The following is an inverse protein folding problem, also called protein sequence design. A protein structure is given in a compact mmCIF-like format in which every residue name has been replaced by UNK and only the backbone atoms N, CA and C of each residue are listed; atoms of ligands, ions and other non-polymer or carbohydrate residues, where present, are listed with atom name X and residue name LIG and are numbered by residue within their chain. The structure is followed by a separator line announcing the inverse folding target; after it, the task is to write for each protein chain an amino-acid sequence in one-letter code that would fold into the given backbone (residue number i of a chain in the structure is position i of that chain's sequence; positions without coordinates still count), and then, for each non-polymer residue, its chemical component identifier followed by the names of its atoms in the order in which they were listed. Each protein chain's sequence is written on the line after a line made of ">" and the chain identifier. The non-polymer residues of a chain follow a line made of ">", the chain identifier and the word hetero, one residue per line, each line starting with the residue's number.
data_IF_142177704853
#
_entry.id   IF_142177704853
#
_cell.length_a   1.000
_cell.length_b   1.000
_cell.length_c   1.000
_cell.angle_alpha   90.00
_cell.angle_beta   90.00
_cell.angle_gamma   90.00
#
_symmetry.space_group_name_H-M   'P 1'
#
loop_
_entity.id
_entity.type
_entity.pdbx_description
1 polymer ?
#
# COMPACT_ATOMS: atom_id res chain seq x y z
N UNK A 1 0.97 -28.06 2.16
CA UNK A 1 1.95 -27.17 1.93
C UNK A 1 1.61 -25.68 1.60
N UNK A 2 1.41 -25.05 1.84
CA UNK A 2 0.76 -23.42 1.29
C UNK A 2 1.55 -23.17 0.29
N UNK A 3 0.72 -23.61 -0.74
CA UNK A 3 1.85 -22.92 -2.30
C UNK A 3 2.22 -21.31 -2.09
N UNK A 4 3.10 -21.09 -1.78
CA UNK A 4 3.88 -19.66 -1.35
C UNK A 4 3.62 -18.74 -3.28
N UNK A 5 2.51 -18.49 -3.56
CA UNK A 5 1.70 -18.41 -4.66
C UNK A 5 2.74 -16.83 -5.15
N UNK A 6 2.48 -16.30 -6.40
CA UNK A 6 3.78 -15.06 -6.71
C UNK A 6 2.49 -14.24 -6.62
N UNK A 7 3.25 -13.16 -6.12
CA UNK A 7 2.52 -11.42 -6.13
C UNK A 7 3.28 -10.50 -6.09
N UNK A 8 3.00 -9.52 -5.95
CA UNK A 8 3.71 -7.68 -5.84
C UNK A 8 3.79 -6.85 -5.36
N UNK A 9 4.44 -6.28 -4.74
CA UNK A 9 3.91 -5.28 -3.66
C UNK A 9 4.42 -4.30 -4.08
N UNK A 10 4.26 -2.81 -3.39
CA UNK A 10 4.61 -1.68 -3.44
C UNK A 10 4.91 -1.12 -2.09
N UNK A 11 6.31 -0.54 -1.73
CA UNK A 11 6.61 -0.16 -0.61
C UNK A 11 6.27 1.41 -0.63
N UNK A 12 5.79 2.45 0.09
CA UNK A 12 5.43 3.41 0.30
C UNK A 12 5.57 3.86 1.89
N UNK A 13 6.00 5.61 1.74
CA UNK A 13 6.10 6.23 2.91
C UNK A 13 4.98 7.22 3.07
N UNK A 14 4.31 7.18 4.68
CA UNK A 14 3.70 8.48 4.89
C UNK A 14 4.55 8.95 5.34
N UNK A 15 4.28 10.79 5.06
CA UNK A 15 5.19 11.54 5.90
C UNK A 15 3.83 12.98 5.82
N UNK A 16 4.05 13.20 7.11
CA UNK A 16 3.31 14.27 7.39
C UNK A 16 1.74 13.84 6.90
N UNK A 17 0.95 12.95 7.36
CA UNK A 17 -0.65 12.72 6.62
C UNK A 17 -0.40 12.62 5.27
N UNK A 18 0.71 12.44 4.35
CA UNK A 18 0.65 12.66 3.14
C UNK A 18 1.06 11.53 2.62
N UNK A 19 1.07 10.36 1.58
CA UNK A 19 1.64 9.30 0.80
C UNK A 19 1.97 10.16 -0.31
N UNK A 20 3.39 10.34 -0.53
CA UNK A 20 4.10 10.86 -1.82
C UNK A 20 3.62 9.83 -2.53
N UNK A 21 3.62 10.63 -4.32
CA UNK A 21 3.72 9.91 -5.32
C UNK A 21 2.36 8.39 -5.53
N UNK A 22 1.76 8.79 -4.65
CA UNK A 22 0.41 7.31 -4.46
C UNK A 22 0.30 7.05 -6.05
N UNK A 23 -0.25 7.49 -6.54
CA UNK A 23 -0.74 7.26 -7.69
C UNK A 23 -0.13 6.68 -8.96
N UNK A 24 1.30 7.02 -8.65
CA UNK A 24 2.67 5.88 -9.10
C UNK A 24 2.86 5.00 -8.31
N UNK A 25 2.84 4.92 -7.40
CA UNK A 25 2.99 3.32 -6.95
C UNK A 25 1.72 2.62 -7.16
N UNK A 26 0.35 3.11 -6.85
CA UNK A 26 -0.40 2.37 -7.81
C UNK A 26 -0.55 1.59 -9.06
N UNK A 27 0.09 2.86 -9.65
CA UNK A 27 -0.10 2.61 -11.37
C UNK A 27 0.98 1.47 -11.76
N UNK A 28 2.05 1.12 -11.38
CA UNK A 28 3.36 0.63 -11.14
C UNK A 28 2.66 -1.20 -10.33
N UNK A 29 2.59 -0.68 -9.80
CA UNK A 29 1.95 -1.97 -8.61
C UNK A 29 0.39 -2.79 -9.86
N UNK A 30 -0.13 -1.85 -11.02
CA UNK A 30 -1.45 -2.64 -11.48
C UNK A 30 -0.91 -2.94 -12.67
N UNK A 31 0.15 -2.27 -12.86
CA UNK A 31 1.05 -2.41 -14.18
C UNK A 31 1.74 -3.81 -14.32
N UNK A 32 2.39 -4.11 -12.82
CA UNK A 32 3.11 -5.62 -12.47
C UNK A 32 2.31 -6.67 -12.43
N UNK A 33 0.68 -6.66 -12.06
CA UNK A 33 -0.11 -7.78 -11.98
C UNK A 33 -0.63 -7.73 -13.60
N UNK A 34 -0.62 -7.05 -14.14
CA UNK A 34 -1.10 -7.11 -15.62
C UNK A 34 0.21 -7.75 -16.13
N UNK A 35 1.18 -7.36 -16.05
CA UNK A 35 2.53 -7.75 -16.81
C UNK A 35 2.75 -9.15 -16.62
N UNK A 36 2.34 -9.51 -14.97
CA UNK A 36 2.62 -11.11 -14.68
C UNK A 36 1.30 -11.90 -14.81
N UNK A 37 0.24 -11.47 -15.64
CA UNK A 37 -0.84 -12.34 -15.62
C UNK A 37 -1.36 -12.67 -14.57
N UNK A 38 -1.20 -11.77 -13.17
CA UNK A 38 -1.84 -12.40 -12.09
C UNK A 38 -2.90 -11.52 -11.91
N UNK A 39 -3.91 -11.82 -11.02
CA UNK A 39 -5.60 -11.20 -10.79
C UNK A 39 -5.37 -10.19 -10.03
N UNK A 40 -6.03 -8.76 -10.17
CA UNK A 40 -6.15 -7.64 -9.89
C UNK A 40 -7.26 -8.24 -8.52
N UNK A 41 -6.90 -7.07 -7.91
CA UNK A 41 -7.89 -6.73 -6.63
C UNK A 41 -8.86 -6.54 -6.53
N UNK A 42 -9.57 -7.36 -5.47
CA UNK A 42 -10.77 -7.33 -5.47
C UNK A 42 -11.62 -5.56 -5.17
N UNK A 43 -10.94 -4.76 -5.18
CA UNK A 43 -12.16 -3.83 -5.09
C UNK A 43 -10.06 -2.39 -5.63
N UNK A 44 -10.54 -1.41 -5.27
CA UNK A 44 -9.70 -0.39 -5.68
C UNK A 44 -8.58 -0.07 -4.80
N UNK A 45 -7.00 -0.04 -4.98
CA UNK A 45 -6.19 -0.28 -4.13
C UNK A 45 -5.98 0.83 -3.61
N UNK A 46 -6.54 2.16 -3.80
CA UNK A 46 -5.93 3.28 -3.06
C UNK A 46 -6.64 2.96 -1.51
N UNK A 47 -8.42 2.54 -1.62
CA UNK A 47 -9.29 2.78 -0.41
C UNK A 47 -8.11 1.69 0.62
N UNK A 48 -7.29 0.59 0.35
CA UNK A 48 -6.42 0.14 1.57
C UNK A 48 -5.54 1.20 1.99
N UNK A 49 -5.13 2.04 1.37
CA UNK A 49 -3.89 2.79 1.29
C UNK A 49 -4.19 4.40 2.20
N UNK A 50 -5.21 4.72 1.92
CA UNK A 50 -5.88 6.24 2.39
C UNK A 50 -5.98 6.67 3.86
N UNK A 51 -6.61 5.06 4.30
CA UNK A 51 -7.07 5.15 5.68
C UNK A 51 -5.43 5.75 6.93
N UNK A 52 -4.09 5.25 6.15
CA UNK A 52 -3.24 5.76 6.61
C UNK A 52 -2.37 7.16 6.35
N UNK A 53 -3.45 8.03 5.61
CA UNK A 53 -3.30 9.64 5.77
C UNK A 53 -3.25 10.14 7.11
N UNK A 54 -3.96 9.33 8.20
CA UNK A 54 -4.01 10.06 9.64
C UNK A 54 -2.83 9.52 10.06
N UNK A 55 -1.83 9.09 9.62
CA UNK A 55 -1.00 8.94 10.89
C UNK A 55 0.68 10.02 10.07
N UNK A 56 1.25 10.38 10.99
CA UNK A 56 2.67 11.56 10.53
C UNK A 56 3.64 10.80 9.85
N UNK A 57 3.75 9.47 9.98
CA UNK A 57 5.12 8.99 9.82
C UNK A 57 4.69 7.19 9.82
N UNK A 58 4.34 6.86 8.49
CA UNK A 58 4.86 4.96 8.25
C UNK A 58 5.55 4.97 7.20
N UNK A 59 5.68 3.37 7.70
CA UNK A 59 6.22 2.82 6.21
C UNK A 59 4.99 1.68 6.02
N UNK A 60 4.16 1.83 4.79
CA UNK A 60 3.06 1.14 3.78
C UNK A 60 4.03 0.09 3.34
N UNK A 61 3.56 -1.35 3.46
CA UNK A 61 3.72 -2.64 1.74
C UNK A 61 2.23 -2.92 1.97
N UNK A 62 2.02 -2.51 0.43
CA UNK A 62 0.67 -2.91 -0.05
C UNK A 62 1.06 -4.32 -1.12
N UNK A 63 0.83 -5.26 -0.38
CA UNK A 63 0.80 -6.43 -1.30
C UNK A 63 -0.42 -7.07 -1.68
N UNK A 64 -0.44 -7.70 -3.37
CA UNK A 64 -1.56 -8.30 -3.93
C UNK A 64 -1.30 -9.49 -4.51
N UNK A 65 -2.11 -10.33 -3.91
CA UNK A 65 -1.70 -11.38 -4.39
C UNK A 65 -3.06 -12.81 -4.16
N UNK A 66 -2.78 -13.75 -5.40
CA UNK A 66 -4.46 -14.18 -5.34
C UNK A 66 -5.41 -13.54 -5.77
N UNK A 67 -5.51 -12.17 -6.18
CA UNK A 67 -6.19 -10.76 -6.31
C UNK A 67 -7.05 -10.46 -4.78
N UNK A 68 -5.87 -10.94 -3.70
CA UNK A 68 -6.21 -10.17 -2.16
C UNK A 68 -5.11 -9.33 -2.37
N UNK A 69 -5.59 -7.87 -1.46
CA UNK A 69 -4.83 -7.25 -1.54
C UNK A 69 -4.86 -6.83 0.24
N UNK A 70 -3.21 -6.90 0.70
CA UNK A 70 -2.92 -6.82 2.05
C UNK A 70 -1.88 -5.21 2.34
N UNK A 71 -2.56 -4.68 3.54
CA UNK A 71 -1.04 -3.82 3.73
C UNK A 71 -0.56 -4.04 5.23
N UNK A 72 0.60 -4.29 5.40
CA UNK A 72 1.63 -4.28 6.20
C UNK A 72 1.95 -2.75 6.67
N UNK A 73 1.71 -2.69 7.92
CA UNK A 73 2.48 -0.84 8.11
C UNK A 73 3.80 -1.30 9.53
N UNK A 74 4.57 -0.79 9.20
CA UNK A 74 5.95 -0.45 9.88
C UNK A 74 6.22 0.80 10.20
N UNK A 75 6.83 0.69 11.54
CA UNK A 75 7.19 2.02 11.82
C UNK A 75 6.52 3.35 11.75
N UNK A 76 4.98 2.76 12.32
CA UNK A 76 4.14 4.14 12.60
C UNK A 76 4.01 4.71 13.96
N UNK A 77 3.81 6.34 13.39
CA UNK A 77 3.78 7.15 14.51
C UNK A 77 2.25 7.93 13.96
N UNK A 78 1.60 7.75 15.40
CA UNK A 78 0.18 9.05 15.15
C UNK A 78 0.59 10.53 15.02
N UNK A 79 -0.21 10.63 14.40
CA UNK A 79 -0.51 12.39 14.22
C UNK A 79 -0.33 12.91 15.62
N UNK A 80 0.51 13.77 16.17
CA UNK A 80 0.11 14.63 17.35
C UNK A 80 0.00 16.14 17.03
N UNK A 81 -0.66 16.87 17.82
CA UNK A 81 -2.00 17.60 17.25
C UNK A 81 -0.01 18.61 17.50
N UNK A 82 0.34 19.68 16.41
CA UNK A 82 1.16 20.85 17.27
C UNK A 82 0.39 22.09 18.40
N UNK A 83 0.43 21.60 19.46
CA UNK A 83 -0.18 22.84 20.06
C UNK A 83 1.01 23.84 20.26
N UNK A 84 0.09 25.10 19.66
CA UNK A 84 1.00 26.50 19.37
C UNK A 84 1.01 27.17 20.72
#
# INVERSE_FOLDING_TARGET
>A
MRSQGVGVFETMRVRRGAIPLLSRHLARLVRSLSALSLPTADRDLDAFVVPFSEMDEAVLRLAVRDGRAVVTVGGAQDHRPRLL
#
